data_IF_731169906590
#
_entry.id   IF_731169906590
#
_cell.length_a   1.000
_cell.length_b   1.000
_cell.length_c   1.000
_cell.angle_alpha   90.00
_cell.angle_beta   90.00
_cell.angle_gamma   90.00
#
_symmetry.space_group_name_H-M   'P 1'
#
loop_
_entity.id
_entity.type
_entity.pdbx_description
1 polymer ?
#
# COMPACT_ATOMS: atom_id res chain seq x y z
N UNK A 1 2.05 -24.43 -2.72
CA UNK A 1 1.70 -24.01 -4.22
C UNK A 1 3.18 -22.81 -3.46
N UNK A 2 4.42 -22.94 -3.59
CA UNK A 2 5.26 -21.97 -3.50
C UNK A 2 5.54 -21.00 -5.00
N UNK A 3 5.53 -19.90 -4.34
CA UNK A 3 5.31 -18.64 -5.53
C UNK A 3 6.03 -17.32 -5.29
N UNK A 4 6.99 -16.96 -5.79
CA UNK A 4 7.93 -15.62 -5.63
C UNK A 4 7.46 -14.35 -6.77
N UNK A 5 7.23 -13.30 -6.52
CA UNK A 5 7.42 -12.26 -7.16
C UNK A 5 8.68 -10.94 -6.76
N UNK A 6 9.18 -11.03 -7.86
CA UNK A 6 10.32 -9.78 -7.56
C UNK A 6 10.19 -8.55 -8.50
N UNK A 7 9.64 -7.79 -8.19
CA UNK A 7 9.15 -6.39 -8.26
C UNK A 7 10.05 -4.99 -7.99
N UNK A 8 9.89 -4.36 -8.35
CA UNK A 8 10.99 -3.07 -8.27
C UNK A 8 11.38 -2.55 -6.56
N UNK A 9 11.96 -2.96 -6.22
CA UNK A 9 12.41 -2.50 -4.49
C UNK A 9 11.71 -3.78 -3.62
N UNK A 10 10.61 -4.47 -4.06
CA UNK A 10 10.09 -5.09 -3.09
C UNK A 10 10.12 -6.71 -3.59
N UNK A 11 10.08 -7.64 -3.18
CA UNK A 11 9.85 -8.79 -3.20
C UNK A 11 8.69 -9.21 -2.07
N UNK A 12 8.04 -10.06 -3.28
CA UNK A 12 6.69 -11.15 -2.34
C UNK A 12 7.33 -12.65 -2.33
N UNK A 13 7.13 -13.10 -0.92
CA UNK A 13 7.92 -14.72 -1.31
C UNK A 13 6.41 -15.36 -0.51
N UNK A 14 5.78 -16.56 -1.21
CA UNK A 14 4.76 -16.92 -0.43
C UNK A 14 4.94 -18.51 -0.93
N UNK A 15 5.14 -19.37 0.23
CA UNK A 15 5.32 -20.52 0.62
C UNK A 15 4.04 -21.46 0.39
N UNK A 16 2.84 -21.15 0.34
CA UNK A 16 2.00 -21.92 0.11
C UNK A 16 1.06 -22.08 1.07
N UNK A 17 1.35 -21.99 2.31
CA UNK A 17 0.70 -22.67 3.78
C UNK A 17 0.75 -21.53 4.97
N UNK A 18 1.60 -20.81 5.37
CA UNK A 18 1.75 -20.05 6.18
C UNK A 18 1.62 -18.57 5.70
N UNK A 19 2.35 -17.97 5.52
CA UNK A 19 2.99 -16.56 5.30
C UNK A 19 2.91 -15.81 3.84
N UNK A 20 2.67 -14.66 3.55
CA UNK A 20 3.05 -14.10 2.37
C UNK A 20 4.02 -13.05 3.46
N UNK A 21 5.20 -12.93 2.79
CA UNK A 21 6.46 -12.35 3.04
C UNK A 21 6.92 -11.30 1.96
N UNK A 22 6.58 -10.00 2.07
CA UNK A 22 6.90 -8.57 1.80
C UNK A 22 8.33 -8.57 2.05
N UNK A 23 9.26 -8.27 1.40
CA UNK A 23 10.87 -8.04 1.55
C UNK A 23 10.94 -6.82 1.07
N UNK A 24 11.59 -5.81 1.51
CA UNK A 24 12.26 -4.21 0.76
C UNK A 24 13.38 -4.26 1.25
N UNK A 25 14.26 -3.33 0.26
CA UNK A 25 15.50 -2.71 0.88
C UNK A 25 15.99 -1.49 0.36
N UNK A 26 15.94 -0.23 1.12
CA UNK A 26 16.02 1.12 0.75
C UNK A 26 17.24 1.11 0.57
N UNK A 27 18.10 1.04 -0.38
CA UNK A 27 19.27 1.46 -0.89
C UNK A 27 19.48 3.24 -0.09
N UNK A 28 19.44 3.37 1.05
CA UNK A 28 20.10 5.12 1.14
C UNK A 28 21.76 4.67 0.96
N UNK A 29 21.92 5.82 0.09
CA UNK A 29 23.68 5.84 -0.69
C UNK A 29 24.59 6.00 0.45
N UNK A 30 24.67 5.32 1.51
CA UNK A 30 25.24 5.25 2.56
C UNK A 30 25.38 4.28 3.02
N UNK A 31 26.34 2.97 3.26
CA UNK A 31 26.89 1.93 3.37
C UNK A 31 25.82 1.22 4.50
N UNK A 32 24.74 1.02 4.38
CA UNK A 32 24.12 0.60 5.50
C UNK A 32 22.37 0.78 4.99
N UNK A 33 21.87 -0.20 3.86
CA UNK A 33 20.15 -0.15 3.69
C UNK A 33 19.52 -0.72 4.70
N UNK A 34 18.38 0.30 5.14
CA UNK A 34 17.50 0.07 5.92
C UNK A 34 16.11 -1.05 5.36
N UNK A 35 16.48 -2.15 5.77
CA UNK A 35 15.69 -3.23 4.43
C UNK A 35 14.36 -3.64 5.72
N UNK A 36 13.01 -4.15 5.12
CA UNK A 36 12.49 -4.45 6.40
C UNK A 36 11.56 -5.69 5.49
N UNK A 37 10.96 -6.21 6.41
CA UNK A 37 9.86 -7.83 5.96
C UNK A 37 8.80 -6.99 6.82
N UNK A 38 7.83 -7.76 6.31
CA UNK A 38 6.37 -8.02 6.56
C UNK A 38 6.01 -9.56 6.30
N UNK A 39 5.74 -9.76 7.35
CA UNK A 39 4.98 -11.04 7.35
C UNK A 39 3.32 -11.17 7.53
N UNK A 40 2.27 -11.41 6.78
CA UNK A 40 1.38 -11.25 6.78
C UNK A 40 0.32 -13.01 6.55
N UNK A 41 -0.43 -12.53 7.61
CA UNK A 41 -0.77 -14.57 7.00
C UNK A 41 -2.23 -13.86 5.63
N UNK A 42 -2.31 -15.18 4.49
CA UNK A 42 -3.10 -15.02 4.01
C UNK A 42 -4.45 -14.60 4.24
N UNK A 43 -4.58 -15.28 5.19
CA UNK A 43 -6.31 -14.94 6.45
C UNK A 43 -6.52 -13.26 6.22
N UNK A 44 -5.44 -12.72 6.74
CA UNK A 44 -5.76 -11.07 7.19
C UNK A 44 -5.92 -10.51 5.45
N UNK A 45 -5.86 -10.99 4.75
CA UNK A 45 -5.91 -10.13 3.21
C UNK A 45 -7.33 -9.56 3.36
N UNK A 46 -7.94 -8.10 2.90
CA UNK A 46 -9.35 -8.03 2.94
C UNK A 46 -9.28 -7.89 1.76
N UNK A 47 -8.28 -7.38 0.62
CA UNK A 47 -8.47 -7.19 -0.67
C UNK A 47 -7.42 -6.92 -1.82
N UNK A 48 -7.01 -7.56 -2.63
CA UNK A 48 -6.34 -7.34 -3.61
C UNK A 48 -6.65 -6.74 -4.92
N UNK A 49 -5.77 -5.66 -5.67
CA UNK A 49 -6.54 -5.00 -6.61
C UNK A 49 -4.83 -5.02 -7.48
N UNK A 50 -4.90 -5.50 -9.13
CA UNK A 50 -3.81 -5.45 -10.14
C UNK A 50 -4.80 -4.05 -10.88
N UNK A 51 -2.95 -3.39 -11.27
CA UNK A 51 -3.62 -2.32 -12.73
C UNK A 51 -2.41 -2.51 -13.47
N UNK A 52 -2.64 -3.39 -14.53
CA UNK A 52 -1.79 -2.92 -15.77
C UNK A 52 -1.19 -1.35 -16.11
N UNK A 53 0.04 -1.24 -16.20
CA UNK A 53 0.42 -0.15 -17.09
C UNK A 53 0.61 0.28 -18.15
N UNK A 54 0.44 0.74 -19.41
CA UNK A 54 0.36 0.44 -20.19
C UNK A 54 1.50 1.50 -21.39
N UNK A 55 2.16 2.09 -20.32
CA UNK A 55 3.30 2.75 -21.08
C UNK A 55 4.48 1.90 -21.21
N UNK A 56 4.33 0.72 -19.83
CA UNK A 56 5.81 -0.18 -19.91
C UNK A 56 5.31 -1.80 -19.81
N UNK A 57 3.48 -1.96 -19.75
CA UNK A 57 3.06 -3.36 -19.49
C UNK A 57 3.40 -3.80 -17.86
N UNK A 58 3.98 -3.34 -17.25
CA UNK A 58 4.35 -3.04 -15.86
C UNK A 58 2.70 -3.81 -14.86
N UNK A 59 3.03 -4.20 -14.25
CA UNK A 59 1.63 -4.36 -13.41
C UNK A 59 1.69 -4.40 -11.79
N UNK A 60 0.95 -3.16 -10.95
CA UNK A 60 0.90 -3.05 -10.25
C UNK A 60 0.05 -3.70 -8.89
N UNK A 61 0.66 -4.38 -8.54
CA UNK A 61 -0.59 -5.42 -7.20
C UNK A 61 -0.47 -4.45 -6.23
N UNK A 62 -2.00 -4.29 -5.50
CA UNK A 62 -2.22 -3.40 -4.00
C UNK A 62 -2.67 -4.51 -3.33
N UNK A 63 -1.85 -5.12 -2.29
CA UNK A 63 -2.81 -5.86 -1.18
C UNK A 63 -3.04 -4.89 -0.40
N UNK A 64 -3.78 -5.35 0.68
CA UNK A 64 -4.63 -4.49 1.72
C UNK A 64 -5.14 -5.60 2.91
N UNK A 65 -4.55 -5.85 3.96
CA UNK A 65 -4.59 -6.82 5.03
C UNK A 65 -4.92 -5.80 6.21
N UNK A 66 -5.62 -6.57 7.40
CA UNK A 66 -6.00 -6.21 8.37
C UNK A 66 -5.27 -7.56 9.55
N UNK A 67 -4.29 -7.29 9.83
CA UNK A 67 -3.48 -7.73 10.90
C UNK A 67 -4.38 -8.11 12.11
N UNK A 68 -4.71 -9.20 12.58
CA UNK A 68 -5.45 -9.43 14.46
C UNK A 68 -4.15 -9.37 15.20
N UNK A 69 -5.11 -8.52 16.24
CA UNK A 69 -4.09 -8.72 17.75
C UNK A 69 -3.22 -7.18 17.26
N UNK A 70 -3.09 -6.43 16.22
CA UNK A 70 -2.80 -4.73 16.12
C UNK A 70 -3.95 -3.76 16.08
N UNK A 71 -4.06 -3.06 16.58
CA UNK A 71 -5.06 -1.79 16.66
C UNK A 71 -4.45 -0.52 15.54
N UNK A 72 -3.62 -0.61 15.13
CA UNK A 72 -3.06 -0.16 13.97
C UNK A 72 -3.66 -0.34 13.08
N UNK A 73 -4.85 -0.10 12.23
CA UNK A 73 -5.42 0.36 11.08
C UNK A 73 -4.78 -1.02 10.07
N UNK A 74 -5.50 -0.23 8.55
CA UNK A 74 -5.09 -1.57 7.50
C UNK A 74 -3.93 -1.19 7.26
N UNK A 75 -3.28 -2.31 6.70
CA UNK A 75 -1.88 -2.11 6.21
C UNK A 75 -2.03 -2.58 4.10
N UNK A 76 -1.45 -1.54 4.03
CA UNK A 76 -1.30 -1.60 2.18
C UNK A 76 0.44 -1.65 2.00
N UNK A 77 0.20 -2.65 1.08
CA UNK A 77 1.68 -3.77 0.55
C UNK A 77 1.27 -3.14 -1.16
N UNK A 78 2.04 -2.75 -1.95
CA UNK A 78 2.36 -2.44 -2.88
C UNK A 78 3.42 -3.11 -3.67
N UNK A 79 3.46 -3.68 -4.96
CA UNK A 79 4.09 -4.45 -5.45
C UNK A 79 4.16 -4.04 -6.84
N UNK A 80 5.29 -3.68 -8.01
CA UNK A 80 5.01 -3.27 -8.95
C UNK A 80 5.95 -4.62 -9.64
N UNK A 81 5.67 -5.28 -10.50
CA UNK A 81 6.01 -6.49 -11.35
C UNK A 81 6.50 -5.52 -12.88
N UNK A 82 7.92 -6.43 -13.38
CA UNK A 82 7.76 -6.02 -14.25
C UNK A 82 6.95 -6.83 -15.58
N UNK A 83 6.87 -6.25 -17.20
CA UNK A 83 5.88 -7.04 -17.86
C UNK A 83 6.20 -8.39 -17.88
N UNK A 84 7.63 -8.67 -17.99
CA UNK A 84 7.72 -10.72 -18.14
C UNK A 84 7.47 -11.23 -17.23
N UNK A 85 7.03 -10.40 -16.05
CA UNK A 85 6.48 -11.29 -14.93
C UNK A 85 4.78 -10.57 -14.64
N UNK A 86 4.15 -9.90 -15.22
CA UNK A 86 2.48 -9.34 -15.15
C UNK A 86 1.66 -10.60 -15.25
N UNK A 87 1.69 -11.36 -16.59
CA UNK A 87 0.71 -12.39 -16.48
C UNK A 87 1.04 -13.29 -15.26
N UNK A 88 1.81 -14.01 -15.17
CA UNK A 88 2.14 -14.77 -14.14
C UNK A 88 1.49 -14.43 -12.48
N UNK A 89 1.90 -13.35 -12.42
CA UNK A 89 1.40 -12.56 -11.31
C UNK A 89 0.02 -12.37 -11.01
N UNK A 90 0.00 -11.70 -12.12
CA UNK A 90 -1.91 -11.59 -12.07
C UNK A 90 -2.78 -13.15 -12.01
N UNK A 91 -2.18 -14.13 -12.54
CA UNK A 91 -2.33 -15.43 -12.27
C UNK A 91 -2.55 -16.20 -11.08
N UNK A 92 -1.40 -15.51 -10.36
CA UNK A 92 -1.28 -16.18 -8.49
C UNK A 92 -2.34 -15.10 -7.93
N UNK A 93 -2.59 -14.08 -8.39
CA UNK A 93 -3.26 -12.95 -7.42
C UNK A 93 -4.70 -13.18 -7.72
N UNK A 94 -5.58 -14.06 -8.76
CA UNK A 94 -6.34 -14.62 -9.20
C UNK A 94 -6.68 -16.13 -8.08
N UNK A 95 -5.74 -16.92 -8.50
CA UNK A 95 -5.48 -17.81 -7.38
C UNK A 95 -5.79 -17.57 -5.81
N UNK A 96 -4.79 -16.89 -5.60
CA UNK A 96 -4.93 -16.19 -4.18
C UNK A 96 -6.13 -15.92 -4.09
N UNK A 97 -6.86 -14.86 -4.53
CA UNK A 97 -8.18 -14.07 -4.42
C UNK A 97 -9.37 -15.56 -3.90
N UNK A 98 -9.33 -16.36 -4.90
CA UNK A 98 -10.28 -17.58 -5.18
C UNK A 98 -9.88 -18.52 -3.79
N UNK A 99 -8.64 -18.95 -3.94
CA UNK A 99 -8.21 -19.39 -2.29
C UNK A 99 -8.24 -19.27 -0.90
N UNK A 100 -8.29 -18.05 -0.94
CA UNK A 100 -8.20 -17.01 0.23
C UNK A 100 -9.76 -16.17 0.73
N UNK A 101 -10.72 -16.53 -0.04
CA UNK A 101 -11.92 -15.05 -0.38
C UNK A 101 -11.74 -14.46 -0.14
N UNK A 102 -10.63 -13.63 -0.96
CA UNK A 102 -10.73 -12.26 -0.56
C UNK A 102 -11.63 -11.78 -1.41
N UNK A 103 -12.00 -10.27 -1.04
CA UNK A 103 -12.50 -9.55 -2.13
C UNK A 103 -11.87 -9.21 -3.00
N UNK A 104 -12.04 -9.69 -4.30
CA UNK A 104 -11.63 -9.42 -5.50
C UNK A 104 -11.80 -7.57 -5.94
N UNK A 105 -11.38 -6.88 -5.98
CA UNK A 105 -11.52 -5.59 -6.54
C UNK A 105 -11.19 -5.43 -8.17
N UNK A 106 -10.40 -6.49 -8.29
CA UNK A 106 -10.78 -6.82 -10.03
C UNK A 106 -11.54 -6.35 -11.07
N UNK A 107 -12.91 -6.09 -10.13
CA UNK A 107 -13.59 -5.85 -11.11
C UNK A 107 -13.28 -4.55 -11.76
N UNK A 108 -12.61 -3.63 -11.47
CA UNK A 108 -12.09 -2.96 -12.43
C UNK A 108 -10.93 -3.31 -13.70
N UNK A 109 -11.09 -4.69 -13.99
CA UNK A 109 -10.17 -5.22 -14.94
C UNK A 109 -10.48 -4.54 -16.35
N UNK A 110 -11.41 -3.65 -16.86
CA UNK A 110 -11.96 -3.23 -18.06
C UNK A 110 -12.76 -2.16 -18.02
N UNK A 111 -13.02 -1.14 -16.98
CA UNK A 111 -13.50 -0.05 -16.93
C UNK A 111 -12.58 1.15 -16.68
N UNK A 112 -12.19 1.77 -17.73
CA UNK A 112 -11.98 2.80 -18.25
C UNK A 112 -11.27 3.91 -17.39
N UNK A 113 -10.27 4.60 -18.07
CA UNK A 113 -9.93 6.12 -17.89
C UNK A 113 -9.77 6.62 -16.40
N UNK A 114 -8.72 5.75 -15.99
CA UNK A 114 -8.30 6.59 -14.23
C UNK A 114 -7.03 6.41 -14.76
N UNK A 115 -6.81 7.07 -15.23
CA UNK A 115 -5.47 8.10 -15.29
C UNK A 115 -6.41 9.17 -14.34
N UNK A 116 -5.47 9.57 -13.50
CA UNK A 116 -5.95 10.71 -12.78
C UNK A 116 -5.83 12.20 -13.41
N UNK A 117 -6.74 12.08 -14.03
CA UNK A 117 -7.67 13.27 -14.77
C UNK A 117 -7.01 14.58 -14.03
N UNK A 118 -6.13 15.59 -14.13
CA UNK A 118 -5.14 16.24 -14.41
C UNK A 118 -6.17 17.45 -12.85
N UNK A 119 -7.56 17.41 -13.53
CA UNK A 119 -8.48 17.76 -12.76
C UNK A 119 -8.51 17.18 -10.82
N UNK A 120 -8.31 16.17 -10.90
CA UNK A 120 -8.23 15.90 -9.39
C UNK A 120 -6.53 16.60 -8.53
N UNK A 121 -5.77 16.37 -9.51
CA UNK A 121 -4.35 17.21 -8.74
C UNK A 121 -4.99 18.75 -8.52
N UNK A 122 -5.99 19.63 -8.91
CA UNK A 122 -6.57 20.62 -8.39
C UNK A 122 -7.05 20.58 -7.20
N UNK A 123 -8.15 19.23 -7.21
CA UNK A 123 -9.03 19.05 -5.98
C UNK A 123 -8.03 18.53 -4.69
N UNK A 124 -6.91 18.02 -5.41
CA UNK A 124 -5.95 17.67 -4.09
C UNK A 124 -5.30 18.95 -3.04
N UNK A 125 -5.26 19.99 -3.72
CA UNK A 125 -4.89 21.69 -3.65
C UNK A 125 -5.99 22.08 -2.27
N UNK A 126 -7.17 21.14 -2.24
CA UNK A 126 -8.63 21.95 -1.49
C UNK A 126 -8.39 21.05 -0.06
N UNK A 127 -7.58 20.15 0.46
CA UNK A 127 -7.71 19.25 1.23
C UNK A 127 -6.15 19.90 2.68
N UNK A 128 -5.35 20.64 2.10
CA UNK A 128 -4.74 21.26 3.30
C UNK A 128 -6.17 22.47 3.46
N UNK A 129 -7.04 22.93 3.27
CA UNK A 129 -8.72 23.67 3.13
C UNK A 129 -9.59 22.96 4.59
N UNK A 130 -9.26 22.10 5.14
CA UNK A 130 -10.09 21.53 6.59
C UNK A 130 -10.19 23.11 7.18
N UNK A 131 -11.36 23.40 7.94
CA UNK A 131 -10.88 24.96 8.48
C UNK A 131 -11.25 24.46 10.26
N UNK A 132 -9.63 24.00 10.33
CA UNK A 132 -9.94 24.32 12.00
C UNK A 132 -10.79 25.07 12.21
N UNK A 133 -11.78 24.35 13.12
CA UNK A 133 -12.78 25.02 14.02
C UNK A 133 -12.16 26.05 14.94
N UNK A 134 -13.09 27.28 15.27
CA UNK A 134 -12.38 28.13 16.12
C UNK A 134 -11.18 27.43 17.27
N UNK A 135 -12.17 26.74 17.97
CA UNK A 135 -12.03 25.55 19.35
C UNK A 135 -10.86 25.11 19.22
N UNK A 136 -10.15 24.67 17.57
CA UNK A 136 -8.69 23.92 18.08
C UNK A 136 -8.18 24.82 17.63
N UNK A 137 -8.03 25.77 16.89
CA UNK A 137 -7.61 27.04 16.98
C UNK A 137 -7.04 27.52 18.62
N UNK A 138 -8.09 27.60 19.77
CA UNK A 138 -7.45 27.91 21.27
C UNK A 138 -6.75 27.06 21.62
N UNK A 139 -7.13 25.75 21.29
CA UNK A 139 -6.44 24.59 21.66
C UNK A 139 -4.85 24.61 22.00
N UNK A 140 -4.85 24.81 20.18
CA UNK A 140 -3.77 24.91 19.40
C UNK A 140 -2.67 26.42 20.27
N UNK A 141 -3.16 27.20 20.45
CA UNK A 141 -2.62 28.78 21.34
C UNK A 141 -2.63 28.46 22.43
N UNK A 142 -2.96 27.56 23.52
CA UNK A 142 -3.02 27.10 24.57
C UNK A 142 -1.98 26.26 25.05
N UNK A 143 -1.80 25.33 24.06
CA UNK A 143 -0.68 24.16 24.55
C UNK A 143 0.42 24.69 24.00
N UNK A 144 0.94 25.55 22.85
CA UNK A 144 2.28 26.33 22.33
C UNK A 144 2.12 27.21 23.48
N UNK A 145 1.30 28.47 24.26
CA UNK A 145 1.75 29.38 25.20
C UNK A 145 2.26 28.22 26.41
N UNK A 146 1.61 27.16 26.63
CA UNK A 146 1.95 26.52 28.11
C UNK A 146 3.48 25.64 27.91
N UNK A 147 4.34 25.47 26.67
CA UNK A 147 5.46 25.00 26.26
C UNK A 147 6.22 26.20 26.57
N UNK A 148 5.82 27.56 26.11
CA UNK A 148 7.18 28.23 25.79
C UNK A 148 7.32 28.94 27.25
N UNK A 149 6.28 28.85 28.15
CA UNK A 149 6.56 28.93 29.51
C UNK A 149 7.05 28.15 30.21
N UNK A 150 6.95 26.77 30.12
CA UNK A 150 7.87 25.60 30.87
C UNK A 150 9.73 25.92 30.45
N UNK A 151 9.97 26.79 29.53
CA UNK A 151 11.41 26.94 28.93
C UNK A 151 12.15 28.22 29.67
N UNK A 152 11.30 28.85 31.13
CA UNK A 152 11.95 30.39 31.13
C UNK A 152 11.92 29.39 32.96
#
# INVERSE_FOLDING_TARGET
MSFRLQGDGVRLDFDGRRWLVFSWSRRDGVAGGVGGRLYVEPACCLSVAGRLSDHDGSLRLTFRFRPSGVSAGDVVAELVVGADQAEPAWQFTQWFAHTYRVEDVSASWWDDDAEPSAGERERSRDWLGAPVSPATRDLFRSVMARLTVADS
#
